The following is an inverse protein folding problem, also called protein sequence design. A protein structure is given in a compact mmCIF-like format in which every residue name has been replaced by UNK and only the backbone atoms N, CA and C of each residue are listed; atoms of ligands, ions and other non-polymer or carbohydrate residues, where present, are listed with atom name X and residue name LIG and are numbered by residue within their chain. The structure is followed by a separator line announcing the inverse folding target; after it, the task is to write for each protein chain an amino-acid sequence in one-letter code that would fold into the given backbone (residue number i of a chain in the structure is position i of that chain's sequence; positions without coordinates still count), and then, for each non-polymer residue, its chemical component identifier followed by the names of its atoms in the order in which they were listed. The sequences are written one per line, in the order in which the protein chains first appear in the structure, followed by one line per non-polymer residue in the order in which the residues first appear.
data_IF_472583404604
#
_entry.id   IF_472583404604
#
_cell.length_a   1.000
_cell.length_b   1.000
_cell.length_c   1.000
_cell.angle_alpha   90.00
_cell.angle_beta   90.00
_cell.angle_gamma   90.00
#
_symmetry.space_group_name_H-M   'P 1'
#
loop_
_entity.id
_entity.type
_entity.pdbx_description
1 polymer ?
#
# COMPACT_ATOMS: atom_id res chain seq x y z
N UNK A 1 49.41 30.13 -43.12
CA UNK A 1 49.86 30.80 -42.41
C UNK A 1 49.30 31.73 -41.78
N UNK A 2 50.22 31.92 -40.56
CA UNK A 2 49.75 32.90 -39.25
C UNK A 2 48.38 33.22 -39.11
N UNK A 3 47.63 33.45 -37.88
CA UNK A 3 48.94 33.45 -36.60
C UNK A 3 47.67 34.29 -35.38
N UNK A 4 47.88 33.66 -34.12
CA UNK A 4 47.54 33.71 -32.50
C UNK A 4 46.42 35.40 -32.38
N UNK A 5 46.02 34.99 -31.48
CA UNK A 5 45.89 35.57 -30.17
C UNK A 5 44.41 36.33 -29.80
N UNK A 6 43.86 36.65 -28.72
CA UNK A 6 45.23 36.62 -26.94
C UNK A 6 43.90 36.95 -25.94
N UNK A 7 44.20 35.83 -25.00
CA UNK A 7 43.54 36.33 -23.80
C UNK A 7 42.61 36.94 -23.03
N UNK A 8 41.33 36.38 -22.56
CA UNK A 8 41.43 36.36 -20.79
C UNK A 8 41.17 37.55 -20.15
N UNK A 9 40.40 37.56 -19.23
CA UNK A 9 40.51 38.10 -17.95
C UNK A 9 39.19 39.65 -18.16
N UNK A 10 38.49 40.21 -16.93
CA UNK A 10 38.63 39.49 -15.51
C UNK A 10 37.39 40.47 -14.69
N UNK A 11 36.86 39.64 -13.55
CA UNK A 11 36.28 40.37 -12.42
C UNK A 11 35.04 41.31 -12.75
N UNK A 12 34.48 41.26 -12.27
CA UNK A 12 33.44 42.31 -11.56
C UNK A 12 33.01 41.60 -9.91
N UNK A 13 33.31 42.93 -8.86
CA UNK A 13 33.88 42.64 -7.45
C UNK A 13 32.48 42.60 -6.61
N UNK A 14 32.22 42.00 -6.06
CA UNK A 14 31.83 42.00 -4.37
C UNK A 14 30.62 43.28 -3.96
N UNK A 15 30.09 42.55 -2.82
CA UNK A 15 29.38 43.01 -1.90
C UNK A 15 28.72 41.64 -1.21
N UNK A 16 29.56 42.13 0.31
CA UNK A 16 29.11 41.91 1.55
C UNK A 16 27.88 41.11 2.11
N UNK A 17 27.45 40.74 3.20
CA UNK A 17 27.64 41.20 4.11
C UNK A 17 27.31 39.03 5.36
N UNK A 18 28.13 38.23 6.01
CA UNK A 18 27.98 37.41 6.89
C UNK A 18 27.28 37.75 8.39
N UNK A 19 26.38 36.85 8.79
CA UNK A 19 25.91 37.26 10.16
C UNK A 19 26.07 35.79 10.77
N UNK A 20 27.07 35.72 11.27
CA UNK A 20 27.35 34.49 12.60
C UNK A 20 26.62 34.91 13.61
N UNK A 21 26.02 34.01 14.24
CA UNK A 21 25.41 34.08 15.91
C UNK A 21 25.51 32.67 16.20
N UNK A 22 26.93 33.04 17.07
CA UNK A 22 27.11 31.51 18.31
C UNK A 22 26.45 31.90 19.37
N UNK A 23 25.90 31.09 20.21
CA UNK A 23 25.25 31.35 21.76
C UNK A 23 25.43 30.16 22.41
N UNK A 24 26.41 29.90 23.67
CA UNK A 24 27.01 28.91 24.03
C UNK A 24 26.90 29.36 25.85
N UNK A 25 26.66 28.48 26.48
CA UNK A 25 26.28 28.80 27.82
C UNK A 25 24.97 28.18 27.85
N UNK A 26 24.74 27.35 28.89
CA UNK A 26 25.24 26.80 29.54
C UNK A 26 25.08 26.73 31.27
N UNK A 27 24.13 26.05 31.68
CA UNK A 27 23.86 25.57 33.22
C UNK A 27 23.25 24.53 34.06
N UNK A 28 24.20 23.54 35.17
CA UNK A 28 23.79 22.78 35.72
C UNK A 28 22.15 22.90 36.59
N UNK A 29 21.73 21.64 36.21
CA UNK A 29 20.78 21.42 37.65
C UNK A 29 21.00 19.59 37.74
N UNK A 30 21.83 19.62 38.36
CA UNK A 30 21.63 17.50 39.29
C UNK A 30 21.15 18.12 40.76
N UNK A 31 19.88 17.68 40.88
CA UNK A 31 19.70 16.90 42.62
C UNK A 31 18.25 16.13 42.66
N UNK A 32 18.64 14.53 42.37
CA UNK A 32 18.66 13.52 43.25
C UNK A 32 17.37 13.10 44.15
N UNK A 33 17.44 11.95 44.40
CA UNK A 33 16.04 11.82 44.79
C UNK A 33 15.62 9.76 44.84
N UNK A 34 16.54 8.87 45.09
CA UNK A 34 16.27 7.88 45.45
C UNK A 34 15.81 7.42 46.40
N UNK A 35 14.87 6.52 46.49
CA UNK A 35 14.81 5.62 47.17
C UNK A 35 13.43 5.00 47.69
N UNK A 36 12.87 3.69 47.46
CA UNK A 36 12.33 2.65 48.57
C UNK A 36 12.35 1.35 47.93
N UNK A 37 12.94 0.27 48.38
CA UNK A 37 13.43 -1.23 47.61
C UNK A 37 12.17 -2.24 48.62
N UNK A 38 11.88 -2.92 47.78
CA UNK A 38 11.84 -4.51 48.66
C UNK A 38 11.28 -5.69 47.36
N UNK A 39 12.11 -6.80 47.58
CA UNK A 39 11.43 -8.15 46.78
C UNK A 39 10.47 -8.24 47.67
N UNK A 40 9.59 -9.35 46.97
CA UNK A 40 9.08 -10.92 47.30
C UNK A 40 8.82 -11.44 46.22
N UNK A 41 9.41 -12.85 46.36
CA UNK A 41 8.81 -13.60 45.70
C UNK A 41 7.30 -14.53 46.18
N UNK A 42 6.95 -15.78 45.95
CA UNK A 42 5.93 -16.52 45.43
C UNK A 42 4.19 -16.76 45.58
N UNK A 43 4.10 -17.77 44.74
CA UNK A 43 2.85 -18.54 44.48
C UNK A 43 1.49 -17.90 44.63
N UNK A 44 0.78 -18.85 43.48
CA UNK A 44 -0.10 -19.64 43.76
C UNK A 44 -1.55 -19.04 44.02
N UNK A 45 -2.52 -18.59 43.18
CA UNK A 45 -3.97 -18.72 43.44
C UNK A 45 -4.67 -19.20 42.46
N UNK A 46 -5.46 -20.40 42.30
CA UNK A 46 -6.34 -20.40 41.14
C UNK A 46 -8.26 -19.99 41.27
N UNK A 47 -8.42 -19.30 40.38
CA UNK A 47 -9.54 -19.14 39.80
C UNK A 47 -10.09 -19.10 39.16
N UNK A 48 -11.21 -20.00 38.63
CA UNK A 48 -12.12 -20.23 37.21
C UNK A 48 -12.38 -19.30 36.74
N UNK A 49 -12.24 -19.14 35.05
CA UNK A 49 -13.70 -17.83 34.62
C UNK A 49 -13.53 -18.28 33.47
N UNK A 50 -14.35 -18.92 32.74
CA UNK A 50 -14.63 -19.21 31.54
C UNK A 50 -14.05 -17.88 30.31
N UNK A 51 -13.19 -18.23 29.75
CA UNK A 51 -13.03 -17.13 28.84
C UNK A 51 -13.13 -18.12 27.19
N UNK A 52 -14.22 -17.58 26.52
CA UNK A 52 -14.47 -18.87 25.07
C UNK A 52 -13.24 -18.17 24.25
N UNK A 53 -12.13 -18.69 24.00
CA UNK A 53 -11.56 -19.05 23.03
C UNK A 53 -11.77 -18.50 21.59
N UNK A 54 -11.95 -17.65 20.97
CA UNK A 54 -12.36 -17.51 19.39
C UNK A 54 -10.62 -16.61 18.63
N UNK A 55 -9.83 -17.38 19.01
CA UNK A 55 -8.75 -17.11 17.80
C UNK A 55 -8.77 -18.64 17.31
N UNK A 56 -9.02 -19.37 16.62
CA UNK A 56 -9.32 -20.80 16.20
C UNK A 56 -9.93 -20.59 14.34
N UNK A 57 -8.62 -19.14 13.89
CA UNK A 57 -8.94 -19.99 12.14
C UNK A 57 -7.59 -20.22 11.47
N UNK A 58 -7.34 -21.26 11.97
CA UNK A 58 -6.25 -22.03 11.06
C UNK A 58 -6.44 -21.77 9.95
N UNK A 59 -5.58 -21.49 9.12
CA UNK A 59 -5.62 -21.34 7.24
C UNK A 59 -4.66 -22.80 7.42
N UNK A 60 -4.98 -23.81 7.64
CA UNK A 60 -4.18 -25.03 7.17
C UNK A 60 -4.19 -25.04 5.47
N UNK A 61 -2.92 -25.13 5.15
CA UNK A 61 -2.63 -25.53 3.94
C UNK A 61 -3.64 -26.91 3.22
N UNK A 62 -4.33 -25.91 2.52
CA UNK A 62 -5.30 -27.15 2.03
C UNK A 62 -5.89 -26.16 0.39
N UNK A 63 -5.16 -27.44 -1.01
CA UNK A 63 -5.58 -27.45 -1.71
C UNK A 63 -6.17 -26.28 -2.85
N UNK A 64 -5.41 -26.05 -4.07
CA UNK A 64 -6.03 -25.59 -5.37
C UNK A 64 -7.09 -25.62 -5.85
N UNK A 65 -8.37 -24.51 -5.24
CA UNK A 65 -9.37 -24.43 -5.40
C UNK A 65 -10.24 -23.92 -6.31
N UNK A 66 -10.23 -23.98 -7.51
CA UNK A 66 -11.71 -23.63 -8.12
C UNK A 66 -11.60 -22.19 -9.51
N UNK A 67 -10.84 -23.03 -10.42
CA UNK A 67 -11.29 -22.33 -11.49
C UNK A 67 -12.20 -22.78 -12.19
N UNK A 68 -13.66 -22.42 -11.21
CA UNK A 68 -15.15 -22.75 -11.56
C UNK A 68 -15.61 -21.19 -11.71
N UNK A 69 -16.18 -20.81 -13.18
CA UNK A 69 -16.84 -19.53 -13.11
C UNK A 69 -17.82 -19.65 -11.81
N UNK A 70 -17.80 -19.20 -10.56
CA UNK A 70 -18.27 -18.78 -9.62
C UNK A 70 -19.15 -17.27 -9.74
N UNK A 71 -20.08 -17.39 -9.95
CA UNK A 71 -21.70 -16.56 -9.17
C UNK A 71 -20.84 -14.87 -8.86
N UNK A 72 -21.45 -13.85 -9.95
CA UNK A 72 -21.62 -12.48 -9.61
C UNK A 72 -21.30 -11.82 -8.08
N UNK A 73 -21.74 -12.69 -7.06
CA UNK A 73 -21.92 -11.35 -6.07
C UNK A 73 -21.38 -12.16 -4.68
N UNK A 74 -19.96 -12.51 -4.73
CA UNK A 74 -19.41 -12.56 -3.25
C UNK A 74 -18.92 -11.81 -2.75
N UNK A 75 -18.59 -11.04 -3.47
CA UNK A 75 -18.09 -9.30 -2.91
C UNK A 75 -18.63 -8.44 -3.67
N UNK A 76 -19.73 -7.64 -2.81
CA UNK A 76 -20.60 -6.74 -3.58
C UNK A 76 -19.91 -5.31 -3.75
N UNK A 77 -18.69 -5.37 -3.10
CA UNK A 77 -17.42 -3.73 -2.96
C UNK A 77 -16.58 -4.01 -3.80
N UNK A 78 -16.30 -4.91 -4.90
CA UNK A 78 -15.32 -5.26 -5.88
C UNK A 78 -16.10 -5.78 -7.05
N UNK A 79 -15.38 -5.33 -8.04
CA UNK A 79 -15.40 -5.84 -9.39
C UNK A 79 -14.42 -5.95 -10.13
N UNK A 80 -14.40 -7.30 -10.46
CA UNK A 80 -12.42 -7.89 -11.35
C UNK A 80 -13.14 -7.89 -13.21
N UNK A 81 -11.99 -7.37 -13.45
CA UNK A 81 -11.92 -7.74 -14.84
C UNK A 81 -11.80 -8.80 -15.01
N UNK A 82 -12.27 -9.42 -17.10
CA UNK A 82 -12.58 -10.63 -17.56
C UNK A 82 -11.39 -11.38 -17.36
N UNK A 83 -10.75 -12.91 -17.14
CA UNK A 83 -9.56 -13.40 -17.18
C UNK A 83 -9.58 -13.79 -18.96
N UNK A 84 -8.81 -13.27 -19.69
CA UNK A 84 -8.89 -13.98 -21.05
C UNK A 84 -7.93 -15.14 -21.42
N UNK A 85 -7.85 -16.19 -22.31
CA UNK A 85 -7.97 -17.24 -22.76
C UNK A 85 -5.82 -17.01 -22.82
N UNK A 86 -4.86 -17.92 -21.88
CA UNK A 86 -4.04 -18.38 -22.03
C UNK A 86 -3.28 -17.94 -22.98
N UNK A 87 -2.18 -17.24 -23.31
CA UNK A 87 -1.46 -17.48 -24.96
C UNK A 87 0.52 -17.25 -24.18
N UNK A 88 1.26 -17.24 -25.15
CA UNK A 88 2.58 -17.21 -24.98
C UNK A 88 3.35 -16.05 -24.82
N UNK A 89 3.16 -15.70 -25.49
CA UNK A 89 3.12 -13.62 -25.48
C UNK A 89 3.05 -13.25 -24.49
N UNK A 90 1.80 -12.88 -24.16
CA UNK A 90 1.48 -13.08 -22.65
C UNK A 90 1.74 -13.21 -21.76
N UNK A 91 2.38 -14.66 -21.56
CA UNK A 91 3.35 -15.35 -20.40
C UNK A 91 4.52 -14.40 -20.69
N UNK A 92 5.09 -14.86 -21.83
CA UNK A 92 6.74 -13.76 -21.68
C UNK A 92 6.49 -12.39 -21.07
N UNK A 93 5.52 -11.17 -21.00
CA UNK A 93 5.21 -10.53 -21.39
C UNK A 93 5.26 -10.10 -19.73
N UNK A 94 4.57 -10.84 -18.53
CA UNK A 94 4.10 -11.32 -17.79
C UNK A 94 5.29 -11.47 -17.13
N UNK A 95 6.20 -12.42 -17.30
CA UNK A 95 7.86 -13.15 -16.56
C UNK A 95 8.69 -11.74 -16.89
N UNK A 96 8.70 -10.56 -17.96
CA UNK A 96 9.45 -9.45 -18.03
C UNK A 96 8.94 -8.38 -17.11
N UNK A 97 7.49 -8.09 -16.76
CA UNK A 97 7.21 -7.07 -15.45
C UNK A 97 7.31 -7.89 -14.65
N UNK A 98 7.62 -9.08 -14.22
CA UNK A 98 7.92 -9.82 -12.68
C UNK A 98 9.66 -9.39 -12.56
N UNK A 99 9.88 -9.28 -13.55
CA UNK A 99 11.83 -9.31 -13.60
C UNK A 99 12.03 -8.28 -13.07
N UNK A 100 11.74 -7.02 -13.76
CA UNK A 100 11.28 -5.59 -14.00
C UNK A 100 11.70 -5.21 -12.53
N UNK A 101 10.24 -5.86 -11.99
CA UNK A 101 9.26 -5.22 -10.65
C UNK A 101 10.62 -5.85 -9.82
N UNK A 102 11.05 -7.19 -9.36
CA UNK A 102 12.13 -8.18 -8.91
C UNK A 102 13.31 -7.10 -8.45
N UNK A 103 13.58 -6.55 -9.53
CA UNK A 103 14.94 -5.64 -9.87
C UNK A 103 15.31 -4.78 -9.04
N UNK A 104 13.73 -3.62 -9.39
CA UNK A 104 13.43 -2.49 -8.63
C UNK A 104 13.20 -2.61 -6.95
N UNK A 105 12.61 -3.86 -6.64
CA UNK A 105 12.18 -4.15 -5.46
C UNK A 105 13.24 -3.94 -4.41
N UNK A 106 14.71 -4.75 -5.33
CA UNK A 106 15.30 -5.47 -3.83
C UNK A 106 15.75 -3.80 -3.28
N UNK A 107 16.23 -3.17 -3.60
CA UNK A 107 16.15 -1.91 -2.32
C UNK A 107 15.32 -1.35 -1.57
N UNK A 108 14.46 -1.56 -1.95
CA UNK A 108 13.07 -1.94 -0.79
C UNK A 108 12.89 -2.83 0.04
N UNK A 109 13.66 -4.13 0.52
CA UNK A 109 13.52 -4.69 1.48
C UNK A 109 13.87 -4.34 3.02
N UNK A 110 14.68 -2.86 2.70
CA UNK A 110 14.81 -2.48 3.97
C UNK A 110 13.64 -0.94 4.02
N UNK A 111 12.60 -1.26 4.32
CA UNK A 111 11.55 -0.13 4.27
C UNK A 111 11.33 1.04 4.52
N UNK A 112 12.65 1.68 5.15
CA UNK A 112 13.11 2.80 5.23
C UNK A 112 13.52 3.61 4.14
N UNK A 113 14.32 2.66 3.31
CA UNK A 113 14.82 2.98 1.66
C UNK A 113 13.53 4.02 1.28
N UNK A 114 12.52 2.90 0.99
CA UNK A 114 11.02 2.88 0.51
C UNK A 114 10.68 4.34 1.17
N UNK A 115 10.44 4.87 2.50
CA UNK A 115 9.97 5.63 2.84
C UNK A 115 10.92 7.17 2.74
N UNK A 116 12.18 6.92 2.41
CA UNK A 116 12.69 7.89 1.81
C UNK A 116 13.16 8.33 0.17
N UNK A 117 12.27 7.40 -0.42
CA UNK A 117 11.77 7.61 -1.71
C UNK A 117 10.74 7.71 -1.32
N UNK A 118 9.59 8.26 -0.70
CA UNK A 118 8.38 8.89 -0.67
C UNK A 118 7.15 7.94 -0.86
N UNK A 119 7.74 6.97 -0.31
CA UNK A 119 6.43 5.75 -0.32
C UNK A 119 6.04 5.91 1.63
N UNK A 120 4.89 6.01 1.69
CA UNK A 120 4.12 6.56 3.06
C UNK A 120 3.20 5.28 2.92
N UNK A 121 3.30 4.44 4.49
CA UNK A 121 1.95 4.04 5.19
C UNK A 121 0.42 4.67 4.51
N UNK A 122 -0.17 3.88 4.00
CA UNK A 122 -1.87 4.12 3.75
C UNK A 122 -2.67 3.70 5.69
N UNK A 123 -3.05 4.55 5.91
CA UNK A 123 -4.48 4.24 6.58
C UNK A 123 -3.22 3.36 8.35
N UNK A 124 -2.44 4.89 8.63
CA UNK A 124 -1.36 3.78 9.79
C UNK A 124 -2.30 3.62 11.22
N UNK A 125 -3.20 4.17 11.36
CA UNK A 125 -4.44 3.92 12.50
C UNK A 125 -4.88 2.58 12.31
N UNK A 126 -4.81 1.61 11.54
CA UNK A 126 -4.95 0.22 11.43
C UNK A 126 -3.87 -0.72 10.90
N UNK A 127 -4.56 -2.03 11.68
CA UNK A 127 -3.54 -3.19 11.99
C UNK A 127 -3.88 -4.01 10.57
N UNK A 128 -3.99 -3.48 9.29
CA UNK A 128 -4.45 -4.57 8.32
C UNK A 128 -2.66 -5.55 8.86
N UNK A 129 -3.12 -6.74 7.57
CA UNK A 129 -1.97 -8.47 7.50
C UNK A 129 -1.35 -7.84 6.92
N UNK A 130 -1.65 -7.04 5.38
CA UNK A 130 -0.76 -6.27 4.27
C UNK A 130 -0.70 -4.96 4.80
N UNK A 131 0.31 -4.11 4.73
CA UNK A 131 0.26 -2.58 4.39
C UNK A 131 0.86 -2.13 3.39
N UNK A 132 -0.07 -1.29 2.76
CA UNK A 132 0.60 -0.17 2.08
C UNK A 132 0.95 0.68 1.66
N UNK A 133 2.64 0.41 1.63
CA UNK A 133 3.04 2.01 1.43
C UNK A 133 3.01 2.89 -0.01
N UNK A 134 2.20 3.74 0.22
CA UNK A 134 1.67 4.34 -1.01
C UNK A 134 2.62 5.24 -1.41
N UNK A 135 2.67 5.70 -2.58
CA UNK A 135 3.65 6.85 -3.40
C UNK A 135 2.88 8.05 -3.98
N UNK A 136 2.54 8.78 -3.91
CA UNK A 136 1.39 9.90 -4.16
C UNK A 136 2.13 9.87 -6.05
N UNK A 137 3.60 10.44 -5.71
CA UNK A 137 3.70 10.71 -7.15
C UNK A 137 3.86 9.67 -8.31
N UNK A 138 3.82 8.90 -7.85
CA UNK A 138 3.94 7.26 -8.67
C UNK A 138 2.69 6.89 -9.04
N UNK A 139 1.63 6.97 -8.20
CA UNK A 139 -0.37 7.29 -8.54
C UNK A 139 -0.25 8.23 -9.63
N UNK A 140 0.43 9.58 -9.30
CA UNK A 140 -0.01 10.83 -10.39
C UNK A 140 0.80 9.95 -11.90
N UNK A 141 1.80 9.93 -11.58
CA UNK A 141 2.46 9.37 -13.40
C UNK A 141 1.40 7.59 -13.85
N UNK A 142 1.27 7.03 -12.59
CA UNK A 142 0.78 5.90 -13.38
C UNK A 142 -1.24 6.39 -13.94
N UNK A 143 -1.29 7.37 -14.00
CA UNK A 143 -2.18 8.14 -15.01
C UNK A 143 -1.81 8.01 -16.37
N UNK A 144 -0.94 8.37 -16.76
CA UNK A 144 -0.29 8.81 -17.99
C UNK A 144 0.61 8.14 -18.40
N UNK A 145 1.31 6.58 -17.85
CA UNK A 145 1.98 5.73 -18.03
C UNK A 145 1.80 4.62 -17.34
N UNK A 146 2.13 3.73 -17.98
CA UNK A 146 2.57 2.24 -16.96
C UNK A 146 4.19 1.77 -16.81
N UNK A 147 5.09 1.81 -16.30
CA UNK A 147 6.28 1.16 -15.48
C UNK A 147 6.15 0.49 -15.18
N UNK A 148 6.39 -0.81 -14.95
CA UNK A 148 6.69 -2.07 -13.94
C UNK A 148 8.17 -1.75 -13.14
N UNK A 149 8.94 -0.65 -12.72
CA UNK A 149 10.04 -0.72 -11.98
C UNK A 149 9.69 0.52 -11.20
N UNK A 150 8.20 1.32 -11.37
CA UNK A 150 7.69 2.57 -10.77
C UNK A 150 6.12 1.91 -9.93
N UNK A 151 6.04 0.88 -9.20
CA UNK A 151 4.95 0.53 -8.52
C UNK A 151 4.40 1.65 -7.67
N UNK A 152 2.76 2.08 -7.56
CA UNK A 152 2.35 2.89 -6.94
C UNK A 152 2.33 2.65 -5.38
N UNK A 153 2.17 1.85 -5.13
CA UNK A 153 2.48 1.05 -3.30
C UNK A 153 2.95 -0.11 -3.47
N UNK A 154 3.82 -0.33 -2.15
CA UNK A 154 4.85 -1.45 -2.08
C UNK A 154 4.19 -1.60 -0.44
N UNK A 155 4.08 -3.55 -0.76
CA UNK A 155 3.02 -4.17 -0.14
C UNK A 155 4.04 -5.08 0.99
N UNK A 156 4.14 -4.80 2.38
CA UNK A 156 4.46 -5.46 3.35
C UNK A 156 3.99 -5.56 4.18
N UNK A 157 4.20 -7.27 4.87
CA UNK A 157 3.84 -7.86 6.53
C UNK A 157 4.51 -7.09 7.45
N UNK A 158 3.88 -6.67 8.87
CA UNK A 158 4.68 -5.91 9.75
C UNK A 158 5.20 -7.63 10.24
N UNK A 159 6.56 -6.97 11.01
CA UNK A 159 7.17 -8.07 11.85
C UNK A 159 8.26 -7.32 12.74
N UNK A 160 7.60 -7.83 13.93
CA UNK A 160 8.20 -6.81 15.27
C UNK A 160 7.92 -5.37 15.16
N UNK A 161 9.15 -4.80 15.01
CA UNK A 161 8.85 -3.56 15.33
C UNK A 161 9.33 -2.74 13.54
N UNK A 162 9.46 -3.88 12.71
CA UNK A 162 9.80 -3.28 11.16
C UNK A 162 8.68 -3.89 10.21
N UNK A 163 8.65 -4.08 8.95
CA UNK A 163 8.26 -4.67 8.01
C UNK A 163 8.82 -5.59 6.95
N UNK A 164 8.67 -6.43 6.85
CA UNK A 164 9.36 -7.32 5.93
C UNK A 164 8.65 -7.21 3.84
N UNK A 165 9.24 -6.98 3.10
CA UNK A 165 8.53 -6.99 1.53
C UNK A 165 8.27 -7.88 0.87
N UNK A 166 7.12 -8.10 0.84
CA UNK A 166 5.45 -9.01 0.16
C UNK A 166 5.98 -8.36 -1.13
N UNK A 167 5.75 -7.68 -1.77
CA UNK A 167 5.61 -7.16 -3.15
C UNK A 167 5.23 -5.85 -3.55
N UNK A 168 4.17 -5.47 -4.56
CA UNK A 168 3.62 -4.72 -4.84
C UNK A 168 2.34 -4.27 -5.56
N UNK A 169 1.90 -2.83 -5.18
CA UNK A 169 0.34 -2.34 -6.16
C UNK A 169 0.81 -1.44 -7.47
N UNK A 170 -0.35 -2.24 -8.61
CA UNK A 170 -0.35 -0.61 -9.50
C UNK A 170 -1.66 -0.22 -9.55
N UNK A 171 -1.77 0.76 -9.98
CA UNK A 171 -3.34 1.72 -10.23
C UNK A 171 -3.25 2.05 -11.64
N UNK A 172 -4.33 2.03 -12.07
CA UNK A 172 -4.90 2.73 -13.12
C UNK A 172 -5.95 3.71 -13.44
N UNK A 173 -6.38 4.45 -14.37
CA UNK A 173 -7.49 5.39 -14.24
C UNK A 173 -8.70 4.32 -14.10
N UNK A 174 -9.71 4.48 -13.62
CA UNK A 174 -10.97 4.38 -13.26
C UNK A 174 -11.90 3.98 -14.58
N UNK A 175 -11.78 4.80 -15.87
CA UNK A 175 -12.37 4.83 -16.75
C UNK A 175 -11.32 3.96 -17.93
N UNK A 176 -9.84 3.90 -17.25
CA UNK A 176 -9.45 2.50 -18.27
C UNK A 176 -10.50 1.68 -18.90
N UNK A 177 -10.30 1.35 -20.03
CA UNK A 177 -11.30 0.08 -20.95
C UNK A 177 -10.37 -1.41 -20.65
N UNK A 178 -10.82 -2.43 -20.09
CA UNK A 178 -10.14 -3.44 -20.23
C UNK A 178 -8.83 -3.73 -21.36
N UNK A 179 -8.98 -3.77 -22.32
CA UNK A 179 -8.25 -3.69 -23.50
C UNK A 179 -6.71 -2.33 -23.00
N UNK A 180 -7.10 -1.64 -22.43
CA UNK A 180 -6.09 -0.77 -21.73
C UNK A 180 -5.09 -1.25 -20.64
N UNK A 181 -5.70 -1.78 -19.88
CA UNK A 181 -5.62 -2.51 -18.94
C UNK A 181 -4.89 -3.60 -19.11
N UNK A 182 -5.26 -4.67 -20.06
CA UNK A 182 -4.52 -5.77 -20.84
C UNK A 182 -3.00 -5.01 -21.32
N UNK A 183 -2.93 -4.00 -21.67
CA UNK A 183 -1.71 -3.40 -22.73
C UNK A 183 -0.70 -3.44 -21.19
N UNK A 184 -1.26 -3.18 -19.65
CA UNK A 184 -0.43 -2.71 -18.58
C UNK A 184 0.11 -3.93 -18.24
N UNK A 185 -0.55 -4.60 -17.91
CA UNK A 185 -0.73 -6.50 -17.37
C UNK A 185 -2.00 -7.53 -18.17
N UNK A 186 -1.01 -7.76 -19.05
CA UNK A 186 -2.16 -9.24 -19.63
C UNK A 186 -3.10 -9.52 -18.51
N UNK A 187 -4.30 -9.30 -18.77
CA UNK A 187 -5.47 -10.24 -18.21
C UNK A 187 -6.00 -11.79 -19.07
N UNK A 188 -4.55 -11.90 -19.54
CA UNK A 188 -4.51 -13.62 -19.37
C UNK A 188 -3.84 -14.21 -18.46
N UNK A 189 -3.48 -13.51 -17.60
CA UNK A 189 -2.17 -13.88 -16.16
C UNK A 189 -2.58 -13.42 -15.55
N UNK A 190 -3.67 -12.27 -14.99
CA UNK A 190 -4.13 -11.38 -14.13
C UNK A 190 -5.35 -10.75 -13.93
N UNK A 191 -5.91 -10.77 -12.60
CA UNK A 191 -7.23 -9.48 -13.31
C UNK A 191 -6.87 -8.22 -12.39
N UNK A 192 -7.19 -7.13 -12.90
CA UNK A 192 -7.46 -6.06 -11.44
C UNK A 192 -8.83 -5.96 -11.51
N UNK A 193 -9.33 -5.19 -10.03
CA UNK A 193 -10.24 -5.02 -9.40
C UNK A 193 -10.20 -3.47 -9.45
N UNK A 194 -11.93 -3.25 -9.08
CA UNK A 194 -11.94 -1.95 -8.29
C UNK A 194 -13.03 -1.64 -7.40
N UNK A 195 -12.59 -1.28 -6.66
CA UNK A 195 -13.50 -1.32 -5.24
C UNK A 195 -15.13 0.12 -5.52
N UNK A 196 -15.66 -0.84 -5.04
CA UNK A 196 -17.24 -0.38 -6.39
C UNK A 196 -18.54 -0.30 -4.87
N UNK A 197 -19.13 0.33 -5.26
CA UNK A 197 -20.78 0.28 -4.63
C UNK A 197 -20.73 0.47 -2.93
N UNK A 198 -19.54 1.72 -2.28
CA UNK A 198 -19.45 1.76 -1.25
C UNK A 198 -20.35 3.05 -0.75
N UNK A 199 -20.72 2.26 0.79
CA UNK A 199 -21.65 3.73 1.32
C UNK A 199 -20.70 4.01 2.33
N UNK A 200 -20.38 5.39 2.73
CA UNK A 200 -19.76 6.17 3.52
C UNK A 200 -20.54 6.85 4.30
N UNK A 201 -20.57 7.43 5.43
CA UNK A 201 -21.21 8.21 6.38
C UNK A 201 -20.54 9.55 5.69
N UNK A 202 -21.68 10.70 5.77
CA UNK A 202 -21.49 11.86 5.11
C UNK A 202 -20.62 12.76 6.14
N UNK A 203 -20.17 13.91 5.90
CA UNK A 203 -19.05 14.76 6.95
C UNK A 203 -20.68 15.12 7.66
N UNK A 204 -19.59 15.42 8.88
CA UNK A 204 -20.95 16.42 9.80
C UNK A 204 -22.57 15.69 10.16
N UNK A 205 -22.42 14.39 9.48
CA UNK A 205 -23.76 13.79 9.72
C UNK A 205 -24.14 13.51 11.19
N UNK A 206 -25.33 14.18 11.73
CA UNK A 206 -25.77 14.00 12.71
C UNK A 206 -26.17 12.20 13.08
N UNK A 207 -26.45 11.86 11.82
CA UNK A 207 -27.22 10.45 11.97
C UNK A 207 -26.07 9.28 12.02
N UNK A 208 -25.75 8.75 12.93
CA UNK A 208 -24.45 7.61 13.13
C UNK A 208 -24.67 6.38 12.33
N UNK A 209 -24.24 6.15 11.52
CA UNK A 209 -24.36 5.03 10.80
C UNK A 209 -23.73 3.81 11.21
N UNK A 210 -24.04 2.83 11.27
CA UNK A 210 -23.03 1.33 11.93
C UNK A 210 -22.24 0.77 10.92
N UNK A 211 -20.66 0.46 11.47
CA UNK A 211 -19.27 0.10 10.80
C UNK A 211 -20.23 -1.05 10.01
N UNK A 212 -20.85 -1.94 10.54
CA UNK A 212 -21.40 -2.69 9.27
C UNK A 212 -21.99 -2.54 7.92
N UNK A 213 -22.91 -1.40 8.38
CA UNK A 213 -23.03 -0.36 7.01
C UNK A 213 -21.97 0.29 5.57
N UNK A 214 -20.86 -0.03 6.53
CA UNK A 214 -20.31 1.13 5.59
C UNK A 214 -18.97 0.49 4.89
N UNK A 215 -18.27 0.94 3.86
CA UNK A 215 -17.39 0.71 3.13
C UNK A 215 -16.97 -0.73 2.84
N UNK A 216 -16.17 -1.39 2.39
CA UNK A 216 -15.71 -2.08 1.83
C UNK A 216 -16.23 -3.72 2.22
N UNK A 217 -16.63 -3.42 3.63
CA UNK A 217 -17.31 -4.45 4.13
C UNK A 217 -18.71 -4.37 4.67
N UNK A 218 -19.21 -3.25 4.08
CA UNK A 218 -20.59 -2.62 4.50
C UNK A 218 -21.24 -3.83 3.95
N UNK A 219 -22.82 -3.67 4.82
CA UNK A 219 -23.81 -4.57 4.05
C UNK A 219 -24.62 -3.78 2.83
N UNK A 220 -24.89 -2.35 2.74
CA UNK A 220 -25.09 -1.52 1.64
C UNK A 220 -24.54 -1.98 0.80
N UNK A 221 -24.66 -2.00 -0.38
CA UNK A 221 -24.87 -2.15 -1.85
C UNK A 221 -25.26 -1.72 -2.84
N UNK A 222 -25.96 -0.87 -2.42
CA UNK A 222 -26.76 -0.27 -3.82
C UNK A 222 -26.96 1.71 -3.54
N UNK A 223 -27.12 2.67 -4.38
CA UNK A 223 -26.84 3.67 -4.21
C UNK A 223 -28.40 4.02 -3.01
N UNK A 224 -29.59 3.38 -4.03
CA UNK A 224 -31.05 3.43 -3.16
C UNK A 224 -30.84 3.51 -1.66
N UNK A 225 -30.40 2.19 -0.80
CA UNK A 225 -30.16 1.56 0.34
C UNK A 225 -29.19 2.43 1.11
N UNK A 226 -28.49 3.07 0.26
CA UNK A 226 -27.08 4.35 1.00
C UNK A 226 -27.89 5.71 1.39
N UNK A 227 -28.78 6.04 -0.03
CA UNK A 227 -29.06 7.27 0.60
C UNK A 227 -30.32 7.23 1.36
N UNK A 228 -31.45 6.07 1.85
CA UNK A 228 -32.46 5.85 2.84
C UNK A 228 -31.50 5.98 3.96
N UNK A 229 -29.73 5.38 4.33
CA UNK A 229 -29.35 4.99 5.15
C UNK A 229 -28.46 6.46 5.47
N UNK A 230 -28.65 7.20 4.62
CA UNK A 230 -28.13 9.08 4.47
C UNK A 230 -26.69 8.76 4.53
N UNK A 231 -26.40 7.96 3.75
CA UNK A 231 -24.92 7.59 3.19
C UNK A 231 -24.56 8.38 2.16
N UNK A 232 -23.89 8.57 1.71
CA UNK A 232 -23.02 8.73 0.65
C UNK A 232 -22.67 7.92 -0.19
N UNK A 233 -23.35 7.26 -1.39
CA UNK A 233 -23.10 6.50 -2.07
C UNK A 233 -22.01 7.17 -3.27
N UNK A 234 -20.40 5.28 -3.49
CA UNK A 234 -19.63 5.92 -3.86
C UNK A 234 -19.55 4.52 -5.11
N UNK A 235 -19.77 4.79 -6.28
CA UNK A 235 -19.97 3.54 -7.62
C UNK A 235 -18.82 3.27 -7.45
N UNK A 236 -17.63 3.62 -7.79
CA UNK A 236 -16.39 2.93 -7.70
C UNK A 236 -15.12 4.43 -7.27
N UNK A 237 -14.62 3.70 -5.62
CA UNK A 237 -13.45 4.35 -5.33
C UNK A 237 -12.19 4.12 -5.66
N UNK A 238 -11.81 5.25 -6.44
CA UNK A 238 -10.53 5.20 -6.85
C UNK A 238 -10.34 4.88 -8.26
N UNK A 239 -9.42 4.51 -8.47
CA UNK A 239 -8.97 3.18 -9.80
C UNK A 239 -8.98 1.84 -9.87
N UNK A 240 -8.63 1.21 -10.72
CA UNK A 240 -7.93 -0.15 -10.79
C UNK A 240 -6.80 -0.50 -9.98
N UNK A 241 -7.05 -1.40 -9.53
CA UNK A 241 -5.92 -2.10 -8.71
C UNK A 241 -5.32 -3.59 -8.41
N UNK A 242 -4.05 -3.67 -8.79
CA UNK A 242 -3.49 -4.89 -9.13
C UNK A 242 -2.63 -5.18 -7.71
N UNK A 243 -2.08 -6.35 -7.35
CA UNK A 243 -1.05 -6.39 -6.98
C UNK A 243 -0.65 -7.60 -7.56
N UNK A 244 1.12 -7.69 -7.04
CA UNK A 244 1.89 -8.60 -8.03
C UNK A 244 2.77 -8.86 -6.57
N UNK A 245 3.13 -10.21 -6.31
CA UNK A 245 4.10 -10.72 -4.82
C UNK A 245 5.28 -11.73 -6.20
N UNK A 246 6.01 -10.27 -6.49
CA UNK A 246 7.33 -10.66 -7.29
C UNK A 246 8.14 -12.04 -6.71
N UNK A 247 8.05 -12.23 -5.62
CA UNK A 247 8.79 -13.15 -4.76
C UNK A 247 8.35 -14.73 -4.69
N UNK A 248 7.25 -14.54 -5.24
CA UNK A 248 6.22 -16.33 -5.06
C UNK A 248 7.25 -17.16 -5.98
N UNK A 249 6.71 -18.39 -5.80
CA UNK A 249 7.60 -19.49 -6.92
C UNK A 249 6.49 -20.17 -7.84
N UNK A 250 5.24 -19.50 -7.69
CA UNK A 250 4.71 -19.74 -8.73
C UNK A 250 3.94 -18.89 -9.62
N UNK A 251 3.46 -18.88 -11.19
CA UNK A 251 2.76 -17.76 -11.88
C UNK A 251 1.45 -17.56 -10.87
N UNK A 252 1.00 -18.44 -10.68
CA UNK A 252 -0.48 -18.15 -10.02
C UNK A 252 -0.17 -16.96 -8.94
N UNK A 253 0.73 -17.90 -7.96
CA UNK A 253 0.79 -17.19 -6.61
C UNK A 253 1.32 -15.16 -6.89
N UNK A 254 1.95 -15.25 -7.70
CA UNK A 254 3.10 -14.28 -8.11
C UNK A 254 1.93 -13.35 -9.08
N UNK A 255 0.47 -13.33 -9.18
CA UNK A 255 -0.54 -12.84 -9.51
C UNK A 255 -1.76 -13.07 -9.53
N UNK A 256 -1.57 -13.38 -7.85
CA UNK A 256 -3.15 -13.92 -7.12
C UNK A 256 -3.23 -12.74 -6.67
N UNK A 257 -4.56 -12.33 -5.95
CA UNK A 257 -4.93 -11.43 -4.86
C UNK A 257 -5.62 -11.97 -3.65
#
# INVERSE_FOLDING_TARGET
MADQGIRTSTRWLMFFLGFVVAFSGGLFFLMDGACMAQAGESAQGETSGQGMDMDRHDHAEGTVDMMVPHQKHLWPHMKWTELRPANAGDAGRADQIVQTLRQALGKYRDYRVAMGDGYAPLHPERTPKHYHFANKQRRLMAKVRFDPAEPTALLYKKVGDGYELEGAMYTAPRDMSEEQLNERIPLSVAQWHAHVNLCFQPDGSKRRMTRKQLGGKGTIATESECQQAGGRFVPQAGGWMIHVYPFESTPVKIWTH
#
